data_IF_591392923464
#
_entry.id   IF_591392923464
#
_cell.length_a   1.000
_cell.length_b   1.000
_cell.length_c   1.000
_cell.angle_alpha   90.00
_cell.angle_beta   90.00
_cell.angle_gamma   90.00
#
_symmetry.space_group_name_H-M   'P 1'
#
loop_
_entity.id
_entity.type
_entity.pdbx_description
1 polymer ?
#
# COMPACT_ATOMS: atom_id res chain seq x y z
N UNK A 1 26.52 14.95 19.99
CA UNK A 1 25.50 15.52 18.54
C UNK A 1 25.94 14.64 17.80
N UNK A 2 25.32 13.68 17.18
CA UNK A 2 26.00 12.47 16.08
C UNK A 2 24.97 12.81 14.69
N UNK A 3 25.88 13.31 14.13
CA UNK A 3 25.78 13.72 12.98
C UNK A 3 24.65 12.72 12.25
N UNK A 4 23.63 13.34 11.86
CA UNK A 4 22.24 12.66 11.04
C UNK A 4 22.77 12.12 9.65
N UNK A 5 23.22 11.02 9.32
CA UNK A 5 24.09 10.89 8.23
C UNK A 5 22.81 11.18 6.71
N UNK A 6 21.60 11.11 7.42
CA UNK A 6 19.96 11.36 6.29
C UNK A 6 20.38 12.71 5.89
N UNK A 7 21.51 13.79 6.45
CA UNK A 7 22.03 15.35 5.81
C UNK A 7 22.02 15.05 4.86
N UNK A 8 22.87 14.13 4.48
CA UNK A 8 23.71 14.06 2.89
C UNK A 8 22.92 13.28 1.52
N UNK A 9 21.94 12.18 2.04
CA UNK A 9 21.29 12.00 1.40
C UNK A 9 20.07 12.76 0.51
N UNK A 10 20.05 13.70 1.25
CA UNK A 10 18.72 14.93 0.81
C UNK A 10 19.65 15.78 -0.59
N UNK A 11 21.31 15.54 -0.55
CA UNK A 11 21.16 16.26 -2.00
C UNK A 11 21.86 15.70 -3.05
N UNK A 12 21.10 13.74 -2.99
CA UNK A 12 21.11 12.87 -3.94
C UNK A 12 20.20 13.08 -4.85
N UNK A 13 20.58 12.75 -6.53
CA UNK A 13 19.23 12.73 -7.62
C UNK A 13 18.11 11.36 -6.93
N UNK A 14 16.73 12.50 -7.56
CA UNK A 14 15.54 11.60 -7.09
C UNK A 14 16.14 10.11 -7.11
N UNK A 15 16.41 9.30 -8.38
CA UNK A 15 16.43 8.01 -8.09
C UNK A 15 17.30 7.66 -7.37
N UNK A 16 18.53 7.93 -6.59
CA UNK A 16 19.13 7.65 -5.68
C UNK A 16 18.38 7.31 -4.29
N UNK A 17 17.92 8.44 -4.40
CA UNK A 17 16.69 8.44 -2.57
C UNK A 17 15.59 7.55 -2.96
N UNK A 18 15.35 7.03 -4.17
CA UNK A 18 14.36 5.98 -4.26
C UNK A 18 15.00 4.39 -4.26
N UNK A 19 15.82 4.51 -4.60
CA UNK A 19 16.83 3.31 -4.40
C UNK A 19 17.15 2.88 -3.52
N UNK A 20 17.60 3.68 -2.44
CA UNK A 20 18.20 3.52 -1.02
C UNK A 20 17.03 3.49 -0.30
N UNK A 21 15.74 4.05 -0.55
CA UNK A 21 14.36 3.47 0.07
C UNK A 21 14.17 2.09 0.26
N UNK A 22 14.07 1.74 -1.23
CA UNK A 22 13.42 0.84 -1.35
C UNK A 22 14.71 -0.54 -1.12
N UNK A 23 16.13 -0.41 -1.17
CA UNK A 23 16.85 -1.65 -0.44
C UNK A 23 16.64 -1.42 0.84
N UNK A 24 15.92 -0.48 1.92
CA UNK A 24 16.17 -0.33 2.73
C UNK A 24 14.05 -0.93 3.49
N UNK A 25 13.90 -1.10 2.67
CA UNK A 25 12.57 -1.62 2.61
C UNK A 25 12.60 -2.77 2.24
N UNK A 26 12.90 -3.92 1.46
CA UNK A 26 13.68 -4.68 1.15
C UNK A 26 14.30 -5.65 1.96
N UNK A 27 15.54 -4.71 2.63
CA UNK A 27 16.23 -5.38 4.22
C UNK A 27 15.67 -5.67 5.43
N UNK A 28 14.74 -4.46 5.85
CA UNK A 28 13.72 -4.11 6.77
C UNK A 28 12.63 -5.46 6.62
N UNK A 29 12.20 -6.10 5.65
CA UNK A 29 10.99 -6.66 4.92
C UNK A 29 11.77 -8.47 4.73
N UNK A 30 12.54 -8.09 3.86
CA UNK A 30 13.16 -9.90 3.76
C UNK A 30 12.88 -10.96 4.98
N UNK A 31 13.61 -9.94 6.40
CA UNK A 31 13.64 -11.17 7.92
C UNK A 31 12.19 -11.05 8.31
N UNK A 32 10.90 -10.59 7.65
CA UNK A 32 9.45 -10.97 7.78
C UNK A 32 8.73 -11.63 7.15
N UNK A 33 9.61 -11.21 5.54
CA UNK A 33 8.89 -11.79 4.68
C UNK A 33 8.86 -13.18 4.40
N UNK A 34 10.44 -13.99 4.87
CA UNK A 34 10.93 -15.24 4.38
C UNK A 34 10.10 -16.56 5.59
N UNK A 35 9.65 -15.79 7.21
CA UNK A 35 8.49 -16.65 8.16
C UNK A 35 7.46 -16.62 7.49
N UNK A 36 6.95 -15.75 6.82
CA UNK A 36 5.55 -15.39 6.25
C UNK A 36 5.34 -15.96 5.23
N UNK A 37 5.85 -16.20 4.31
CA UNK A 37 5.36 -17.14 2.75
C UNK A 37 5.85 -18.39 3.06
N UNK A 38 7.06 -18.93 4.63
CA UNK A 38 7.30 -20.42 4.28
C UNK A 38 6.38 -21.04 5.52
N UNK A 39 5.13 -20.53 6.31
CA UNK A 39 3.90 -20.15 7.10
C UNK A 39 2.39 -20.42 5.87
N UNK A 40 2.59 -19.38 4.85
CA UNK A 40 2.00 -19.23 3.88
C UNK A 40 1.62 -21.06 2.67
N UNK A 41 3.07 -20.95 2.79
CA UNK A 41 2.75 -22.26 2.43
C UNK A 41 3.06 -23.80 2.36
N UNK A 42 2.55 -23.70 3.80
CA UNK A 42 2.29 -24.66 5.07
C UNK A 42 0.38 -24.28 5.16
N UNK A 43 -0.13 -23.53 4.43
CA UNK A 43 -1.66 -23.69 4.38
C UNK A 43 -1.48 -23.23 5.72
N UNK A 44 -1.23 -22.29 6.50
CA UNK A 44 -1.71 -22.47 7.71
C UNK A 44 -2.00 -20.51 7.70
N UNK A 45 -1.72 -19.52 6.78
CA UNK A 45 -2.57 -19.22 7.01
C UNK A 45 -4.10 -18.99 5.98
N UNK A 46 -4.56 -18.37 6.80
CA UNK A 46 -6.19 -18.62 6.35
C UNK A 46 -6.11 -16.89 5.01
N UNK A 47 -6.23 -17.41 3.95
CA UNK A 47 -5.74 -16.27 2.49
C UNK A 47 -4.73 -16.59 2.18
N UNK A 48 -3.91 -17.44 2.14
CA UNK A 48 -2.44 -17.47 1.16
C UNK A 48 -1.89 -16.46 1.41
N UNK A 49 -0.62 -16.27 0.21
CA UNK A 49 0.28 -14.74 -0.24
C UNK A 49 -0.64 -13.61 0.15
N UNK A 50 -2.19 -13.48 0.42
CA UNK A 50 -2.88 -12.29 0.40
C UNK A 50 -2.39 -11.36 1.89
N UNK A 51 -2.33 -12.30 2.84
CA UNK A 51 -1.41 -11.72 3.96
C UNK A 51 -0.45 -11.03 4.20
N UNK A 52 0.85 -11.66 3.72
CA UNK A 52 2.43 -11.49 3.76
C UNK A 52 2.07 -9.91 3.05
N UNK A 53 1.26 -9.88 1.33
CA UNK A 53 1.31 -8.86 0.86
C UNK A 53 0.58 -7.36 1.27
N UNK A 54 -0.60 -7.73 2.46
CA UNK A 54 -1.34 -6.93 2.92
C UNK A 54 -0.15 -6.06 3.83
N UNK A 55 0.33 -7.14 4.83
CA UNK A 55 1.50 -6.32 5.55
C UNK A 55 2.69 -6.00 4.92
N UNK A 56 3.14 -6.12 3.59
CA UNK A 56 4.65 -5.55 3.46
C UNK A 56 3.93 -4.03 2.86
N UNK A 57 2.65 -4.00 2.32
CA UNK A 57 1.70 -2.75 1.54
C UNK A 57 1.46 -1.49 3.28
N UNK A 58 1.20 -2.21 4.12
CA UNK A 58 1.43 -1.52 5.50
C UNK A 58 2.98 -1.33 6.10
N UNK A 59 3.66 -1.63 5.93
CA UNK A 59 5.46 -1.88 5.98
C UNK A 59 5.56 -0.50 5.64
N UNK A 60 5.12 -0.48 3.78
CA UNK A 60 5.66 0.70 3.22
C UNK A 60 5.02 1.63 3.40
N UNK A 61 3.48 1.87 3.64
CA UNK A 61 2.51 2.71 4.12
C UNK A 61 3.10 3.46 5.23
N UNK A 62 3.78 2.79 6.27
CA UNK A 62 4.22 3.20 7.59
C UNK A 62 5.52 4.01 7.03
N UNK A 63 6.31 3.88 6.20
CA UNK A 63 8.10 3.76 6.35
C UNK A 63 7.99 5.01 5.01
N UNK A 64 6.74 5.40 3.69
CA UNK A 64 7.39 6.30 3.18
C UNK A 64 7.22 7.57 3.95
N UNK A 65 6.11 8.13 5.20
CA UNK A 65 6.00 9.51 5.20
C UNK A 65 7.26 9.48 6.51
N UNK A 66 7.69 8.57 7.08
CA UNK A 66 8.88 8.46 8.06
C UNK A 66 9.88 8.89 6.74
N UNK A 67 10.06 8.34 5.40
CA UNK A 67 11.18 8.42 4.77
C UNK A 67 11.40 9.87 4.12
N UNK A 68 9.94 10.49 3.82
CA UNK A 68 9.99 11.43 3.17
C UNK A 68 10.36 13.25 4.25
N UNK A 69 9.56 12.88 4.93
CA UNK A 69 10.16 13.69 6.14
C UNK A 69 11.05 13.79 6.84
N UNK A 70 12.18 12.89 6.91
CA UNK A 70 13.61 12.58 7.35
C UNK A 70 14.46 13.18 5.94
N UNK A 71 14.28 12.70 4.79
CA UNK A 71 15.26 13.04 3.51
C UNK A 71 14.82 14.58 2.68
N UNK A 72 13.43 14.46 2.92
CA UNK A 72 12.90 16.02 2.31
C UNK A 72 12.97 16.92 3.01
N UNK A 73 12.69 17.08 4.51
CA UNK A 73 12.02 17.40 5.56
C UNK A 73 10.55 17.99 5.52
N UNK A 74 9.83 17.60 4.75
CA UNK A 74 8.68 18.19 4.49
C UNK A 74 7.61 17.51 5.94
N UNK A 75 6.78 18.25 6.35
CA UNK A 75 6.04 18.37 7.01
C UNK A 75 4.69 17.16 7.20
N UNK A 76 4.47 17.31 5.70
CA UNK A 76 3.49 16.87 5.50
C UNK A 76 3.10 16.23 4.07
N UNK A 77 3.83 14.94 4.04
CA UNK A 77 3.96 13.90 2.84
C UNK A 77 2.22 13.79 2.61
N UNK A 78 1.89 13.26 3.31
CA UNK A 78 0.31 13.09 2.87
C UNK A 78 -0.57 13.64 2.15
N UNK A 79 0.11 14.52 2.60
CA UNK A 79 -1.14 15.91 1.64
C UNK A 79 -0.47 16.38 0.24
N UNK A 80 0.56 15.66 -0.02
CA UNK A 80 0.99 15.97 -1.31
C UNK A 80 0.62 14.93 -2.24
N UNK A 81 0.05 14.18 -1.57
CA UNK A 81 -0.18 12.14 -2.30
C UNK A 81 -1.57 12.37 -2.16
N UNK A 82 -2.25 13.45 -1.66
CA UNK A 82 -3.99 13.40 -2.22
C UNK A 82 -4.21 12.76 -0.93
N UNK A 83 -3.92 12.37 0.15
CA UNK A 83 -3.71 11.98 1.58
C UNK A 83 -4.57 13.08 2.31
N UNK A 84 -4.87 14.33 2.30
CA UNK A 84 -5.34 15.49 2.67
C UNK A 84 -6.12 15.52 3.81
N UNK A 85 -5.72 14.84 5.02
CA UNK A 85 -6.39 15.48 6.15
C UNK A 85 -7.24 13.85 6.20
N UNK A 86 -7.79 13.38 7.69
CA UNK A 86 -8.79 12.05 7.91
C UNK A 86 -9.95 12.12 7.15
N UNK A 87 -10.77 13.58 7.65
CA UNK A 87 -11.83 13.54 6.82
C UNK A 87 -11.55 13.42 5.20
N UNK A 88 -10.98 14.58 4.61
CA UNK A 88 -11.43 14.04 3.05
C UNK A 88 -10.79 12.67 2.22
N UNK A 89 -10.04 12.41 2.95
CA UNK A 89 -9.66 11.11 2.67
C UNK A 89 -10.58 9.79 2.78
N UNK A 90 -11.15 10.20 4.03
CA UNK A 90 -12.38 9.10 4.34
C UNK A 90 -13.90 9.46 3.46
N UNK A 91 -13.44 10.48 3.18
CA UNK A 91 -14.94 10.65 2.12
C UNK A 91 -14.62 10.31 0.84
N UNK A 92 -13.35 10.78 0.06
CA UNK A 92 -12.68 9.93 -1.11
C UNK A 92 -12.74 8.68 -1.20
N UNK A 93 -12.03 7.82 0.00
CA UNK A 93 -12.42 6.17 -0.18
C UNK A 93 -13.80 5.89 0.35
N UNK A 94 -14.81 6.35 0.26
CA UNK A 94 -16.29 6.46 0.85
C UNK A 94 -17.10 6.75 -1.18
N UNK A 95 -16.51 7.70 -1.37
CA UNK A 95 -16.75 7.58 -2.84
C UNK A 95 -16.38 6.60 -3.79
N UNK A 96 -15.23 6.52 -3.82
CA UNK A 96 -14.26 5.61 -4.52
C UNK A 96 -15.14 4.21 -4.26
N UNK A 97 -15.15 3.88 -3.21
CA UNK A 97 -16.38 2.46 -2.46
C UNK A 97 -17.32 2.08 -3.30
N UNK A 98 -18.00 3.28 -2.63
CA UNK A 98 -19.53 3.45 -3.69
C UNK A 98 -19.25 3.34 -5.17
N UNK A 99 -18.27 4.19 -5.95
CA UNK A 99 -18.31 4.15 -7.41
C UNK A 99 -18.02 2.75 -7.82
N UNK A 100 -17.25 2.24 -7.17
CA UNK A 100 -16.53 1.11 -7.46
C UNK A 100 -17.45 0.02 -7.03
N UNK A 101 -18.56 0.01 -5.90
CA UNK A 101 -19.53 -0.93 -5.65
C UNK A 101 -20.48 -0.72 -7.08
N UNK A 102 -21.00 0.19 -7.59
CA UNK A 102 -21.74 0.83 -8.38
C UNK A 102 -21.27 0.14 -9.67
N UNK A 103 -20.51 0.18 -10.04
CA UNK A 103 -19.23 -0.23 -11.55
C UNK A 103 -19.52 -1.77 -11.43
N UNK A 104 -19.18 -2.57 -10.14
CA UNK A 104 -19.60 -4.17 -9.83
C UNK A 104 -20.82 -3.96 -10.20
N UNK A 105 -21.98 -3.88 -9.54
CA UNK A 105 -22.77 -3.94 -9.46
C UNK A 105 -23.70 -3.63 -11.37
N UNK A 106 -23.23 -2.85 -11.99
CA UNK A 106 -23.46 -2.66 -13.24
C UNK A 106 -23.39 -3.75 -13.94
N UNK A 107 -21.77 -3.85 -14.01
CA UNK A 107 -21.35 -5.25 -14.68
C UNK A 107 -22.24 -6.37 -14.78
N UNK A 108 -22.38 -6.59 -13.15
CA UNK A 108 -23.28 -7.48 -12.82
C UNK A 108 -24.04 -7.98 -13.58
N UNK A 109 -25.15 -6.68 -13.56
CA UNK A 109 -26.52 -6.69 -13.98
C UNK A 109 -26.29 -7.13 -15.65
N UNK A 110 -25.34 -6.40 -16.47
CA UNK A 110 -24.86 -6.75 -17.78
C UNK A 110 -24.60 -8.15 -18.08
N UNK A 111 -23.94 -8.75 -17.37
CA UNK A 111 -23.19 -10.37 -17.07
C UNK A 111 -24.32 -10.97 -17.65
N UNK A 112 -25.64 -11.04 -16.49
CA UNK A 112 -26.70 -11.45 -15.91
C UNK A 112 -28.04 -11.22 -17.35
N UNK A 113 -27.66 -9.95 -17.58
CA UNK A 113 -28.50 -9.49 -19.23
C UNK A 113 -28.05 -10.48 -20.26
N UNK A 114 -26.96 -10.58 -20.50
CA UNK A 114 -26.18 -11.13 -21.60
C UNK A 114 -25.83 -12.57 -21.36
N UNK A 115 -26.53 -13.70 -20.28
CA UNK A 115 -26.68 -14.50 -19.93
C UNK A 115 -25.12 -15.18 -20.16
N UNK A 116 -24.17 -14.31 -19.64
CA UNK A 116 -22.97 -14.99 -18.47
C UNK A 116 -22.47 -14.97 -17.62
N UNK A 117 -23.76 -14.35 -16.77
CA UNK A 117 -23.82 -15.27 -15.32
C UNK A 117 -25.04 -15.58 -15.05
N UNK A 118 -25.01 -16.85 -14.11
CA UNK A 118 -26.17 -16.96 -13.41
C UNK A 118 -26.13 -16.45 -12.27
N UNK A 119 -27.67 -15.96 -11.65
CA UNK A 119 -27.95 -15.78 -10.16
C UNK A 119 -28.37 -17.13 -9.65
N UNK A 120 -27.45 -17.63 -8.82
CA UNK A 120 -27.33 -18.86 -8.30
C UNK A 120 -27.50 -18.85 -6.61
N UNK A 121 -28.80 -18.84 -6.43
CA UNK A 121 -29.42 -18.83 -4.84
C UNK A 121 -28.87 -19.44 -4.25
N UNK A 122 -27.60 -19.15 -3.74
CA UNK A 122 -27.35 -20.48 -2.88
C UNK A 122 -27.37 -19.96 -1.57
#
# INVERSE_FOLDING_TARGET
>A
MSKRPWAKVATYPPLVRVLLFLLIVVALWLPLALPLYWLAGQGVLPGGDLLPTALLYLVFLLLLPRWERRVRGEQQPWAKVGFAGRSALARGMATGALLGAISIGVLAVVQVALGWAGLDPA
#
